data_IF_449418446044
#
_entry.id   IF_449418446044
#
_cell.length_a   1.000
_cell.length_b   1.000
_cell.length_c   1.000
_cell.angle_alpha   90.00
_cell.angle_beta   90.00
_cell.angle_gamma   90.00
#
_symmetry.space_group_name_H-M   'P 1'
#
loop_
_entity.id
_entity.type
_entity.pdbx_description
1 polymer ?
#
# COMPACT_ATOMS: atom_id res chain seq x y z
N UNK A 1 -7.70 0.32 19.11
CA UNK A 1 -7.45 1.52 18.09
C UNK A 1 -7.58 0.86 16.61
N UNK A 2 -8.73 0.83 16.07
CA UNK A 2 -8.61 0.37 14.94
C UNK A 2 -7.73 1.07 13.72
N UNK A 3 -6.62 0.51 13.40
CA UNK A 3 -5.86 0.93 11.97
C UNK A 3 -6.80 1.22 10.78
N UNK A 4 -6.32 2.61 10.07
CA UNK A 4 -6.97 2.79 8.85
C UNK A 4 -5.60 2.97 7.57
N UNK A 5 -5.57 2.66 6.24
CA UNK A 5 -5.02 2.52 5.11
C UNK A 5 -4.66 4.07 5.21
N UNK A 6 -3.50 4.33 5.34
CA UNK A 6 -2.94 5.70 4.53
C UNK A 6 -3.17 6.37 3.30
N UNK A 7 -3.54 5.59 2.62
CA UNK A 7 -4.35 5.76 1.46
C UNK A 7 -5.78 5.48 0.42
N UNK A 8 -6.41 6.14 -0.02
CA UNK A 8 -7.68 5.67 -0.86
C UNK A 8 -6.79 4.57 -1.58
N UNK A 9 -8.06 3.33 -2.13
CA UNK A 9 -7.94 2.52 -2.80
C UNK A 9 -9.17 1.89 -3.43
N UNK A 10 -9.07 1.76 -4.53
CA UNK A 10 -10.12 1.54 -5.52
C UNK A 10 -10.83 0.12 -5.37
N UNK A 11 -11.43 -0.12 -4.81
CA UNK A 11 -12.36 -1.82 -4.46
C UNK A 11 -12.15 -1.98 -3.10
N UNK A 12 -11.59 -0.91 -2.08
CA UNK A 12 -11.22 -1.36 -0.66
C UNK A 12 -12.60 -1.18 0.07
N UNK A 13 -11.70 -2.44 0.41
CA UNK A 13 -13.01 -3.33 1.59
C UNK A 13 -12.93 -2.73 3.20
N UNK A 14 -12.48 -1.30 3.33
CA UNK A 14 -13.10 -0.83 5.11
C UNK A 14 -14.46 -0.65 5.25
N UNK A 15 -15.04 -0.93 4.62
CA UNK A 15 -16.38 -0.86 4.82
C UNK A 15 -17.39 -1.76 5.51
N UNK A 16 -16.85 -3.63 5.23
CA UNK A 16 -16.92 -4.90 5.11
C UNK A 16 -15.87 -5.78 5.93
N UNK A 17 -14.75 -4.99 6.80
CA UNK A 17 -13.82 -5.40 7.40
C UNK A 17 -14.35 -5.88 8.85
N UNK A 18 -15.40 -5.12 9.38
CA UNK A 18 -15.68 -5.53 10.32
C UNK A 18 -16.72 -7.04 10.52
N UNK A 19 -17.73 -6.65 9.40
CA UNK A 19 -18.12 -7.86 8.81
C UNK A 19 -17.71 -8.96 8.67
N UNK A 20 -16.36 -8.97 7.82
CA UNK A 20 -15.64 -9.85 7.30
C UNK A 20 -15.10 -10.36 8.60
N UNK A 21 -14.32 -9.98 9.71
CA UNK A 21 -14.10 -10.18 10.75
C UNK A 21 -15.14 -11.18 11.80
N UNK A 22 -16.06 -10.19 11.87
CA UNK A 22 -17.12 -11.10 12.75
C UNK A 22 -17.51 -12.39 12.13
N UNK A 23 -17.35 -12.58 10.71
CA UNK A 23 -17.59 -14.25 10.21
C UNK A 23 -16.65 -15.06 10.75
N UNK A 24 -15.14 -14.63 10.01
CA UNK A 24 -14.06 -15.26 10.47
C UNK A 24 -14.02 -15.68 12.34
N UNK A 25 -14.46 -14.96 12.94
CA UNK A 25 -14.19 -15.16 14.29
C UNK A 25 -13.46 -15.41 14.76
N UNK A 26 -12.73 -16.32 15.71
CA UNK A 26 -11.54 -16.77 15.85
C UNK A 26 -10.15 -17.41 15.45
N UNK A 27 -9.23 -17.08 14.37
CA UNK A 27 -9.19 -17.49 13.56
C UNK A 27 -7.48 -17.57 13.45
N UNK A 28 -6.05 -18.73 13.38
CA UNK A 28 -5.71 -18.82 13.72
C UNK A 28 -4.24 -18.53 12.39
N UNK A 29 -5.02 -18.24 11.39
CA UNK A 29 -4.49 -17.83 10.27
C UNK A 29 -5.31 -17.02 9.41
N UNK A 30 -5.01 -15.95 8.36
CA UNK A 30 -5.70 -14.65 7.82
C UNK A 30 -4.86 -14.57 6.55
N UNK A 31 -5.47 -14.79 5.40
CA UNK A 31 -4.17 -14.57 4.29
C UNK A 31 -5.31 -13.71 3.17
N UNK A 32 -4.63 -12.55 3.32
CA UNK A 32 -5.31 -11.68 1.93
C UNK A 32 -4.62 -11.45 0.86
N UNK A 33 -4.73 -12.22 -0.28
CA UNK A 33 -4.15 -12.25 -1.73
C UNK A 33 -4.61 -11.40 -2.86
N UNK A 34 -5.66 -10.87 -2.39
CA UNK A 34 -5.34 -9.23 -3.51
C UNK A 34 -5.64 -8.02 -2.23
N UNK A 35 -4.58 -7.82 -1.52
CA UNK A 35 -4.37 -7.06 -0.53
C UNK A 35 -4.90 -6.08 -0.27
N UNK A 36 -4.23 -5.15 -1.68
CA UNK A 36 -4.49 -3.51 -2.03
C UNK A 36 -4.69 -2.95 -0.84
N UNK A 37 -4.79 -1.95 -0.11
CA UNK A 37 -4.87 -0.99 1.13
C UNK A 37 -5.02 -1.78 2.22
N UNK A 38 -4.82 -2.98 2.58
CA UNK A 38 -4.90 -3.80 3.84
C UNK A 38 -6.02 -3.45 4.56
N UNK A 39 -7.14 -2.99 3.87
CA UNK A 39 -8.15 -2.41 4.98
C UNK A 39 -8.97 -3.53 5.82
N UNK A 40 -8.74 -4.73 5.68
CA UNK A 40 -9.41 -5.90 6.47
C UNK A 40 -8.30 -6.61 7.40
N UNK A 41 -7.10 -6.49 7.34
CA UNK A 41 -6.04 -6.32 8.04
C UNK A 41 -5.94 -5.77 9.08
N UNK A 42 -5.99 -4.28 8.81
CA UNK A 42 -5.54 -2.93 9.48
C UNK A 42 -7.22 -3.33 10.46
N UNK A 43 -7.95 -3.79 10.19
CA UNK A 43 -9.35 -3.92 10.68
C UNK A 43 -9.50 -5.02 11.53
N UNK A 44 -8.65 -5.72 12.04
CA UNK A 44 -8.63 -7.10 12.51
C UNK A 44 -8.58 -7.00 13.98
N UNK A 45 -9.28 -7.37 14.78
CA UNK A 45 -9.50 -7.27 16.57
C UNK A 45 -8.08 -7.39 17.02
N UNK A 46 -8.10 -6.94 18.00
CA UNK A 46 -6.69 -7.26 18.54
C UNK A 46 -7.48 -8.07 20.14
N UNK A 47 -6.35 -8.74 20.67
CA UNK A 47 -5.02 -9.25 20.04
C UNK A 47 -5.42 -10.44 19.23
N UNK A 48 -4.21 -10.13 18.25
CA UNK A 48 -4.02 -10.98 17.12
C UNK A 48 -2.53 -11.71 17.30
N UNK A 49 -2.51 -13.24 17.64
CA UNK A 49 -1.50 -14.13 17.69
C UNK A 49 -1.43 -15.19 16.50
N UNK A 50 -2.28 -14.81 15.51
CA UNK A 50 -2.21 -15.68 14.76
C UNK A 50 -1.13 -15.66 13.35
N UNK A 51 -0.94 -16.42 12.27
CA UNK A 51 0.13 -15.96 11.08
C UNK A 51 -0.93 -15.30 9.92
N UNK A 52 0.00 -13.96 9.55
CA UNK A 52 -0.93 -13.20 8.67
C UNK A 52 -0.05 -13.18 7.29
N UNK A 53 -0.78 -13.36 6.03
CA UNK A 53 0.00 -13.50 4.57
C UNK A 53 -0.86 -12.69 3.92
N UNK A 54 0.16 -11.97 3.53
CA UNK A 54 -0.54 -10.76 2.63
C UNK A 54 -0.14 -10.60 1.09
N UNK A 55 -0.69 -10.80 0.16
CA UNK A 55 0.06 -10.75 -1.25
C UNK A 55 -0.94 -9.45 -2.37
N UNK A 56 -0.13 -8.99 -3.34
CA UNK A 56 -1.18 -8.08 -4.49
C UNK A 56 0.07 -8.25 -5.82
N UNK A 57 -0.28 -7.82 -6.68
CA UNK A 57 0.33 -8.22 -8.15
C UNK A 57 0.98 -6.72 -8.14
N UNK A 58 0.17 -6.04 -7.79
CA UNK A 58 0.73 -4.41 -8.22
C UNK A 58 2.58 -4.30 -7.19
N UNK A 59 3.48 -3.91 -8.04
CA UNK A 59 5.07 -3.92 -7.55
C UNK A 59 5.01 -2.91 -6.99
N UNK A 60 4.54 -1.66 -7.28
CA UNK A 60 4.66 -0.05 -6.66
C UNK A 60 3.67 -0.21 -4.97
N UNK A 61 2.30 -0.87 -5.03
CA UNK A 61 1.74 -0.67 -3.91
C UNK A 61 2.70 -1.87 -2.99
N UNK A 62 3.07 -2.71 -3.47
CA UNK A 62 3.76 -4.09 -2.37
C UNK A 62 5.36 -3.25 -2.20
N UNK A 63 5.86 -2.39 -3.32
CA UNK A 63 6.76 -1.34 -2.79
C UNK A 63 6.42 -0.30 -1.49
N UNK A 64 5.06 -0.22 -1.41
CA UNK A 64 4.63 1.65 -0.73
C UNK A 64 5.01 0.34 0.38
N UNK A 65 4.22 -0.28 0.54
CA UNK A 65 4.28 -1.55 2.04
C UNK A 65 5.12 -1.74 2.64
N UNK A 66 5.97 -2.04 1.83
CA UNK A 66 7.77 -2.04 2.50
C UNK A 66 8.41 -1.13 2.75
N UNK A 67 8.58 -0.06 2.48
CA UNK A 67 9.10 0.60 2.43
C UNK A 67 8.54 1.51 3.58
N UNK A 68 6.87 1.92 3.58
CA UNK A 68 6.18 2.34 5.26
C UNK A 68 6.68 1.47 5.94
N UNK A 69 6.79 0.02 5.86
CA UNK A 69 7.29 -0.88 7.59
C UNK A 69 9.03 -0.19 7.67
N UNK A 70 9.70 -0.21 6.49
CA UNK A 70 11.40 -0.20 7.13
C UNK A 70 12.20 1.17 6.68
N UNK A 71 11.51 2.03 6.14
CA UNK A 71 11.87 3.43 5.99
C UNK A 71 10.39 4.55 5.82
N UNK A 72 9.97 4.02 6.71
CA UNK A 72 8.58 5.25 6.98
C UNK A 72 9.30 6.61 6.78
N UNK A 73 10.35 7.15 7.70
CA UNK A 73 10.61 8.74 7.95
C UNK A 73 11.23 9.12 6.41
N UNK A 74 11.86 8.33 5.27
CA UNK A 74 12.09 8.28 4.07
C UNK A 74 11.34 9.18 3.21
N UNK A 75 10.04 7.81 3.12
CA UNK A 75 8.95 7.60 2.78
C UNK A 75 7.91 8.98 2.91
N UNK A 76 8.11 9.45 4.16
CA UNK A 76 7.37 11.03 4.32
C UNK A 76 7.84 12.48 3.94
N UNK A 77 9.50 12.11 3.74
CA UNK A 77 10.05 13.34 3.30
C UNK A 77 9.14 13.47 1.53
N UNK A 78 9.20 12.47 0.60
CA UNK A 78 8.92 12.43 -0.33
C UNK A 78 7.15 12.45 -0.53
N UNK A 79 6.41 11.64 0.05
CA UNK A 79 5.26 11.68 0.28
C UNK A 79 4.20 13.03 0.71
N UNK A 80 5.17 14.23 1.85
CA UNK A 80 4.62 14.95 2.40
C UNK A 80 5.08 16.51 1.92
N UNK A 81 4.20 16.87 0.57
CA UNK A 81 4.26 18.02 -0.23
C UNK A 81 3.36 18.25 -0.54
N UNK A 82 3.13 19.68 -1.24
CA UNK A 82 2.10 20.27 -1.48
C UNK A 82 1.52 19.44 -2.44
N UNK A 83 0.17 19.90 -2.83
CA UNK A 83 -0.57 19.04 -4.41
C UNK A 83 -0.13 20.05 -5.27
N UNK A 84 0.50 19.48 -6.84
CA UNK A 84 0.88 20.40 -7.76
C UNK A 84 0.14 19.41 -9.12
N UNK A 85 -0.33 19.92 -10.04
CA UNK A 85 -0.88 18.72 -10.86
C UNK A 85 0.41 18.64 -12.00
N UNK A 86 1.34 19.09 -11.83
CA UNK A 86 2.36 19.23 -12.58
C UNK A 86 3.75 18.18 -12.33
N UNK A 87 4.12 18.33 -10.78
CA UNK A 87 4.47 16.96 -9.50
C UNK A 87 3.57 15.91 -10.08
N UNK A 88 2.33 15.93 -9.89
CA UNK A 88 1.76 14.39 -9.82
C UNK A 88 1.72 13.86 -10.98
N UNK A 89 2.05 14.47 -12.22
CA UNK A 89 2.30 14.38 -13.27
C UNK A 89 3.65 13.56 -13.73
N UNK A 90 4.19 14.16 -13.46
CA UNK A 90 6.00 13.99 -13.01
C UNK A 90 6.30 12.70 -12.47
N UNK A 91 5.84 12.76 -11.27
CA UNK A 91 5.64 11.59 -10.33
C UNK A 91 5.05 10.20 -10.81
N UNK A 92 4.26 10.12 -12.11
CA UNK A 92 3.41 9.34 -12.36
C UNK A 92 4.18 8.68 -13.60
N UNK A 93 4.99 10.24 -14.50
CA UNK A 93 5.83 9.11 -15.23
C UNK A 93 7.30 8.64 -15.06
N UNK A 94 7.74 9.14 -14.06
CA UNK A 94 8.98 8.94 -13.20
C UNK A 94 8.83 7.24 -13.19
N UNK A 95 7.48 7.49 -11.76
CA UNK A 95 7.23 5.44 -11.33
C UNK A 95 6.73 4.44 -12.78
N UNK A 96 6.51 4.93 -13.95
CA UNK A 96 6.25 4.11 -14.76
C UNK A 96 6.92 3.37 -15.68
N UNK A 97 7.82 4.64 -15.63
CA UNK A 97 9.66 3.86 -16.07
C UNK A 97 10.19 3.17 -15.68
N UNK A 98 10.24 3.31 -13.95
CA UNK A 98 10.86 2.13 -13.50
C UNK A 98 9.85 1.32 -12.79
N UNK A 99 8.77 1.04 -12.65
CA UNK A 99 7.89 -0.34 -12.35
C UNK A 99 8.14 -1.39 -12.55
N UNK A 100 8.27 -1.82 -13.95
CA UNK A 100 8.87 -2.99 -13.97
C UNK A 100 10.81 -3.45 -13.46
N UNK A 101 11.42 -2.42 -13.08
CA UNK A 101 12.75 -2.98 -12.26
C UNK A 101 12.26 -2.84 -10.85
N UNK A 102 11.36 -1.69 -10.59
CA UNK A 102 11.16 -1.48 -8.80
C UNK A 102 10.19 -3.40 -8.67
N UNK A 103 9.53 -3.97 -9.52
CA UNK A 103 8.95 -5.24 -9.33
C UNK A 103 10.06 -6.23 -9.37
N UNK A 104 10.65 -6.01 -10.46
CA UNK A 104 12.35 -7.68 -10.18
C UNK A 104 13.14 -7.09 -8.93
N UNK A 105 13.19 -5.86 -8.40
CA UNK A 105 14.25 -6.00 -7.31
C UNK A 105 13.42 -6.33 -6.11
N UNK A 106 11.97 -6.14 -5.68
CA UNK A 106 11.37 -6.58 -4.86
C UNK A 106 11.17 -8.02 -4.86
N UNK A 107 11.48 -8.78 -5.94
CA UNK A 107 11.27 -10.01 -5.97
C UNK A 107 12.96 -10.85 -5.63
N UNK A 108 13.29 -10.27 -6.00
CA UNK A 108 14.95 -10.89 -6.39
C UNK A 108 15.63 -10.30 -4.36
N UNK A 109 14.83 -9.02 -4.24
CA UNK A 109 15.70 -8.81 -2.96
C UNK A 109 14.73 -8.98 -1.71
N UNK A 110 14.41 -9.33 -0.45
CA UNK A 110 13.73 -9.45 0.17
C UNK A 110 13.59 -8.24 1.30
N UNK A 111 14.91 -7.34 1.54
CA UNK A 111 15.18 -6.28 2.43
C UNK A 111 15.21 -5.31 1.57
N UNK A 112 15.07 -5.28 -0.04
CA UNK A 112 14.88 -3.98 -0.66
C UNK A 112 13.51 -3.30 -0.69
N UNK A 113 13.64 -2.07 -0.88
CA UNK A 113 12.21 -1.09 -0.99
C UNK A 113 13.01 0.09 -1.32
N UNK A 114 12.27 0.92 -2.51
CA UNK A 114 13.09 2.39 -2.75
C UNK A 114 11.70 3.03 -1.86
N UNK A 115 12.27 4.10 -1.20
CA UNK A 115 11.11 4.94 -0.32
C UNK A 115 11.01 6.29 -0.66
N UNK A 116 11.71 6.49 -2.18
CA UNK A 116 11.47 7.87 -3.10
C UNK A 116 9.97 7.03 -3.85
N UNK A 117 10.38 6.19 -4.36
CA UNK A 117 8.99 5.52 -5.23
C UNK A 117 8.08 5.24 -4.50
N UNK A 118 7.93 4.95 -3.09
CA UNK A 118 6.92 4.83 -2.16
C UNK A 118 6.15 6.34 -2.04
N UNK A 119 7.10 7.22 -1.81
CA UNK A 119 6.39 8.51 -1.21
C UNK A 119 6.03 9.04 -2.26
N UNK A 120 6.36 8.90 -3.88
CA UNK A 120 6.01 9.45 -4.52
C UNK A 120 4.66 8.85 -5.43
N UNK A 121 4.42 7.18 -5.41
CA UNK A 121 3.36 6.98 -5.11
C UNK A 121 2.09 7.04 -4.40
N UNK A 122 2.62 7.19 -2.70
CA UNK A 122 1.43 7.85 -1.97
C UNK A 122 1.24 8.98 -2.22
N UNK A 123 1.77 9.80 -2.56
CA UNK A 123 1.40 11.58 -2.87
C UNK A 123 0.14 11.36 -4.06
N UNK A 124 0.91 10.95 -5.37
CA UNK A 124 0.34 10.69 -6.66
C UNK A 124 -1.41 10.12 -5.89
N UNK A 125 -1.33 8.55 -5.29
CA UNK A 125 -2.51 8.01 -5.32
C UNK A 125 -3.81 8.88 -4.03
N UNK A 126 -3.42 9.74 -3.31
CA UNK A 126 -3.88 10.69 -2.54
C UNK A 126 -4.72 11.88 -3.18
N UNK A 127 -3.68 12.31 -4.30
CA UNK A 127 -3.84 14.00 -5.08
C UNK A 127 -4.61 13.21 -6.41
N UNK A 128 -4.80 12.28 -7.04
CA UNK A 128 -4.94 11.96 -8.45
C UNK A 128 -6.56 12.41 -8.21
N UNK A 129 -6.97 13.07 -8.95
CA UNK A 129 -8.60 12.92 -9.69
C UNK A 129 -9.13 11.96 -10.68
N UNK A 130 -9.73 11.13 -10.25
CA UNK A 130 -10.12 10.08 -11.02
C UNK A 130 -9.88 9.08 -10.84
N UNK A 131 -9.30 7.71 -11.82
CA UNK A 131 -8.72 6.36 -11.62
C UNK A 131 -7.82 6.51 -12.77
N UNK A 132 -6.88 5.37 -12.73
CA UNK A 132 -5.92 5.06 -13.35
C UNK A 132 -4.44 5.15 -12.97
N UNK A 133 -4.35 5.77 -11.89
CA UNK A 133 -2.83 6.24 -11.55
C UNK A 133 -2.15 5.48 -11.17
N UNK A 134 -0.91 5.16 -11.86
CA UNK A 134 -0.01 4.37 -12.11
C UNK A 134 -0.89 2.91 -12.62
N UNK A 135 -1.23 3.18 -13.90
CA UNK A 135 -2.43 1.59 -14.67
C UNK A 135 -1.77 1.44 -15.37
#
# INVERSE_FOLDING_TARGET
>A
MTLKAPFPWFGGKADVADEVWRRFGDVRGYVEPFAGSLAVLLGRPEPFDGVETVNDLDGLLSNAWRAIRDKLAEVAVYAAKPVSECDCHAEEIWLLERKAEITAQLEANIDWSDARAAGYWLHGICCWIGSGFCD
#
